data_IF_295466614656
#
_entry.id   IF_295466614656
#
_cell.length_a   1.000
_cell.length_b   1.000
_cell.length_c   1.000
_cell.angle_alpha   90.00
_cell.angle_beta   90.00
_cell.angle_gamma   90.00
#
_symmetry.space_group_name_H-M   'P 1'
#
loop_
_entity.id
_entity.type
_entity.pdbx_description
1 polymer ?
#
# COMPACT_ATOMS: atom_id res chain seq x y z
N UNK A 1 -38.04 35.19 -10.51
CA UNK A 1 -37.07 35.52 -9.30
C UNK A 1 -35.64 34.96 -9.78
N UNK A 2 -34.46 35.41 -9.70
CA UNK A 2 -33.26 35.48 -9.47
C UNK A 2 -32.73 34.68 -8.33
N UNK A 3 -32.29 33.18 -8.78
CA UNK A 3 -32.08 32.97 -7.61
C UNK A 3 -30.75 33.52 -7.00
N UNK A 4 -30.30 33.93 -5.68
CA UNK A 4 -29.36 34.51 -5.62
C UNK A 4 -28.47 33.48 -4.69
N UNK A 5 -27.32 33.23 -5.88
CA UNK A 5 -26.21 32.54 -5.37
C UNK A 5 -25.79 32.94 -3.94
N UNK A 6 -26.06 32.61 -2.76
CA UNK A 6 -25.00 32.71 -1.59
C UNK A 6 -24.08 32.26 -1.44
N UNK A 7 -23.08 32.95 -1.17
CA UNK A 7 -22.21 32.37 -0.30
C UNK A 7 -21.09 31.64 -1.15
N UNK A 8 -20.53 31.55 -1.93
CA UNK A 8 -19.26 31.16 -2.21
C UNK A 8 -17.96 31.35 -0.56
N UNK A 9 -18.79 30.21 -0.05
CA UNK A 9 -17.30 29.85 0.78
C UNK A 9 -15.97 29.20 0.25
N UNK A 10 -15.19 30.00 -0.40
CA UNK A 10 -13.98 28.90 -0.76
C UNK A 10 -13.87 28.23 0.25
N UNK A 11 -13.27 26.58 0.02
CA UNK A 11 -13.32 25.48 0.69
C UNK A 11 -11.77 26.51 1.40
N UNK A 12 -12.23 25.45 2.74
CA UNK A 12 -10.87 25.24 3.46
C UNK A 12 -9.78 24.53 3.33
N UNK A 13 -8.69 24.56 3.90
CA UNK A 13 -7.47 23.89 3.26
C UNK A 13 -7.51 22.52 3.18
N UNK A 14 -8.66 22.31 4.59
CA UNK A 14 -8.66 20.62 5.07
C UNK A 14 -10.05 20.18 3.35
N UNK A 15 -10.88 20.76 3.23
CA UNK A 15 -11.36 20.51 1.86
C UNK A 15 -10.75 20.31 0.55
N UNK A 16 -10.05 21.26 0.49
CA UNK A 16 -8.88 21.17 -1.04
C UNK A 16 -7.98 20.20 -0.53
N UNK A 17 -8.05 19.68 0.50
CA UNK A 17 -6.75 18.52 1.03
C UNK A 17 -7.28 17.36 0.64
N UNK A 18 -8.34 16.86 0.49
CA UNK A 18 -9.53 16.16 0.48
C UNK A 18 -9.83 15.93 -0.49
N UNK A 19 -10.15 16.76 -1.19
CA UNK A 19 -10.69 16.52 -2.86
C UNK A 19 -9.51 16.63 -3.54
N UNK A 20 -8.16 16.97 -3.41
CA UNK A 20 -6.43 16.90 -3.78
C UNK A 20 -6.86 15.41 -4.12
N UNK A 21 -6.68 14.41 -2.50
CA UNK A 21 -6.06 12.90 -2.41
C UNK A 21 -7.14 12.50 -3.23
N UNK A 22 -8.38 12.71 -3.19
CA UNK A 22 -9.73 11.36 -3.64
C UNK A 22 -9.26 12.03 -5.51
N UNK A 23 -8.55 13.02 -6.41
CA UNK A 23 -8.53 12.90 -7.70
C UNK A 23 -6.90 12.19 -7.74
N UNK A 24 -6.06 12.75 -6.59
CA UNK A 24 -4.90 12.06 -7.06
C UNK A 24 -4.35 10.61 -6.56
N UNK A 25 -5.52 9.83 -5.50
CA UNK A 25 -5.24 8.77 -5.04
C UNK A 25 -5.01 7.58 -5.86
N UNK A 26 -6.46 7.53 -7.21
CA UNK A 26 -6.45 6.52 -8.06
C UNK A 26 -5.45 6.28 -8.93
N UNK A 27 -4.75 7.46 -9.63
CA UNK A 27 -3.09 7.66 -10.11
C UNK A 27 -2.18 6.82 -9.14
N UNK A 28 -2.12 6.73 -7.78
CA UNK A 28 -1.06 6.23 -7.03
C UNK A 28 -1.25 4.81 -6.89
N UNK A 29 -2.74 4.38 -6.63
CA UNK A 29 -3.09 2.64 -6.63
C UNK A 29 -2.62 2.41 -7.95
N UNK A 30 -2.75 2.83 -9.18
CA UNK A 30 -2.50 2.19 -9.95
C UNK A 30 -1.16 2.06 -10.81
N UNK A 31 -0.58 3.12 -9.54
CA UNK A 31 1.42 2.66 -9.99
C UNK A 31 1.56 1.83 -9.21
N UNK A 32 1.05 1.60 -7.22
CA UNK A 32 0.83 0.69 -6.84
C UNK A 32 0.44 -1.01 -7.68
N UNK A 33 -0.77 -0.95 -8.18
CA UNK A 33 -0.65 -2.29 -8.83
C UNK A 33 0.28 -2.49 -9.90
N UNK A 34 0.84 -1.65 -10.38
CA UNK A 34 1.82 -1.68 -11.93
C UNK A 34 3.47 -2.48 -10.53
N UNK A 35 3.61 -1.73 -9.54
CA UNK A 35 4.37 -2.69 -8.85
C UNK A 35 4.32 -3.44 -8.30
N UNK A 36 3.21 -3.51 -7.83
CA UNK A 36 3.12 -5.36 -7.38
C UNK A 36 3.15 -6.05 -8.17
N UNK A 37 2.17 -5.78 -9.43
CA UNK A 37 2.44 -7.28 -10.32
C UNK A 37 3.69 -6.94 -11.17
N UNK A 38 4.78 -6.03 -11.65
CA UNK A 38 6.06 -6.28 -11.78
C UNK A 38 7.07 -6.98 -10.42
N UNK A 39 6.98 -7.12 -9.74
CA UNK A 39 7.51 -7.61 -8.28
C UNK A 39 6.93 -9.17 -8.28
N UNK A 40 5.43 -9.62 -8.55
CA UNK A 40 5.04 -10.71 -8.64
C UNK A 40 5.65 -11.68 -9.89
N UNK A 41 5.86 -10.86 -10.82
CA UNK A 41 6.17 -11.62 -11.98
C UNK A 41 8.11 -12.34 -11.60
N UNK A 42 9.24 -11.00 -10.82
CA UNK A 42 10.04 -11.48 -10.76
C UNK A 42 10.32 -12.06 -9.08
N UNK A 43 9.94 -12.51 -8.53
CA UNK A 43 9.85 -13.52 -7.78
C UNK A 43 9.66 -14.80 -7.83
N UNK A 44 10.87 -15.96 -7.35
CA UNK A 44 10.59 -17.14 -7.55
C UNK A 44 9.46 -17.78 -6.69
N UNK A 45 9.05 -17.18 -5.38
CA UNK A 45 8.65 -17.81 -4.63
C UNK A 45 7.35 -17.89 -5.30
N UNK A 46 5.93 -18.93 -4.97
CA UNK A 46 4.72 -18.77 -5.93
C UNK A 46 3.80 -18.16 -4.50
N UNK A 47 4.01 -18.37 -3.29
CA UNK A 47 3.01 -17.74 -2.29
C UNK A 47 3.50 -16.61 -2.39
N UNK A 48 4.75 -15.94 -2.25
CA UNK A 48 5.27 -14.70 -2.06
C UNK A 48 4.59 -13.69 -3.66
N UNK A 49 4.60 -14.14 -4.58
CA UNK A 49 4.19 -13.82 -6.20
C UNK A 49 2.40 -13.67 -5.93
N UNK A 50 1.54 -14.81 -5.17
CA UNK A 50 0.37 -14.77 -5.02
C UNK A 50 -0.23 -13.73 -4.17
N UNK A 51 0.53 -13.85 -3.17
CA UNK A 51 0.41 -12.42 -1.99
C UNK A 51 0.23 -11.00 -2.93
N UNK A 52 1.44 -10.86 -3.34
CA UNK A 52 1.67 -9.55 -4.06
C UNK A 52 0.68 -9.49 -5.35
N UNK A 53 0.27 -10.17 -5.97
CA UNK A 53 -1.15 -10.09 -6.85
C UNK A 53 -2.04 -10.12 -5.84
N UNK A 54 -2.67 -10.36 -4.95
CA UNK A 54 -3.90 -10.26 -4.18
C UNK A 54 -3.75 -8.67 -3.83
N UNK A 55 -2.55 -8.49 -3.13
CA UNK A 55 -2.46 -6.61 -3.16
C UNK A 55 -2.67 -5.74 -3.98
N UNK A 56 -1.95 -6.27 -4.70
CA UNK A 56 -1.84 -5.40 -6.26
C UNK A 56 -3.55 -5.08 -6.87
N UNK A 57 -4.44 -6.32 -6.88
CA UNK A 57 -5.68 -6.33 -7.02
C UNK A 57 -6.46 -5.55 -6.36
N UNK A 58 -6.05 -5.43 -5.16
CA UNK A 58 -6.85 -4.49 -4.30
C UNK A 58 -6.25 -3.15 -4.60
N UNK A 59 -5.41 -2.74 -4.71
CA UNK A 59 -5.30 -1.44 -4.97
C UNK A 59 -5.85 -1.05 -6.63
N UNK A 60 -5.68 -2.06 -7.00
CA UNK A 60 -6.86 -1.48 -8.89
C UNK A 60 -8.23 -1.12 -8.72
N UNK A 61 -8.36 -2.28 -7.42
CA UNK A 61 -9.87 -1.95 -7.26
C UNK A 61 -9.90 -0.76 -6.15
N UNK A 62 -9.48 -0.08 -5.18
CA UNK A 62 -9.36 1.42 -4.80
C UNK A 62 -9.35 2.26 -6.19
N UNK A 63 -8.39 2.25 -6.93
CA UNK A 63 -8.45 3.00 -7.71
C UNK A 63 -10.13 3.32 -8.47
N UNK A 64 -10.69 2.44 -8.52
CA UNK A 64 -11.75 2.49 -9.75
C UNK A 64 -12.84 3.15 -8.01
N UNK A 65 -13.06 2.40 -7.40
CA UNK A 65 -13.72 3.69 -6.26
C UNK A 65 -14.06 4.85 -6.01
N UNK A 66 -12.20 5.14 -6.03
CA UNK A 66 -11.67 6.70 -6.16
C UNK A 66 -11.71 7.27 -6.75
N UNK A 67 -11.85 6.60 -8.35
CA UNK A 67 -12.51 7.59 -9.21
C UNK A 67 -14.00 7.62 -9.29
N UNK A 68 -14.79 6.53 -9.02
CA UNK A 68 -16.33 7.08 -8.88
C UNK A 68 -16.23 8.17 -7.94
N UNK A 69 -15.84 8.31 -6.97
CA UNK A 69 -15.97 8.78 -5.65
C UNK A 69 -15.66 10.39 -6.55
N UNK A 70 -14.35 10.46 -6.61
CA UNK A 70 -14.08 12.08 -7.18
C UNK A 70 -14.62 12.66 -8.95
N UNK A 71 -15.55 11.92 -9.12
CA UNK A 71 -16.56 12.36 -10.15
C UNK A 71 -17.54 13.37 -9.54
N UNK A 72 -18.01 13.45 -8.15
CA UNK A 72 -18.80 13.81 -7.78
C UNK A 72 -18.02 15.03 -6.78
N UNK A 73 -16.53 14.98 -6.54
CA UNK A 73 -16.39 16.13 -5.92
C UNK A 73 -15.41 17.60 -6.79
N UNK A 74 -15.25 18.54 -6.62
CA UNK A 74 -15.18 19.71 -7.41
C UNK A 74 -13.11 19.56 -7.25
N UNK A 75 -13.01 19.44 -8.73
CA UNK A 75 -11.23 19.46 -8.93
C UNK A 75 -10.61 20.90 -8.49
N UNK A 76 -9.65 21.01 -7.86
CA UNK A 76 -9.08 22.66 -7.55
C UNK A 76 -7.67 22.57 -8.26
N UNK A 77 -7.49 21.85 -9.33
CA UNK A 77 -6.34 22.29 -9.85
C UNK A 77 -4.91 21.89 -9.93
N UNK A 78 -5.01 20.97 -8.99
CA UNK A 78 -3.54 20.57 -8.43
C UNK A 78 -2.65 19.39 -8.88
N UNK A 79 -1.42 19.62 -9.00
CA UNK A 79 -1.07 18.90 -9.61
C UNK A 79 -0.35 17.75 -8.71
N UNK A 80 -0.95 16.55 -8.63
CA UNK A 80 -1.24 15.05 -8.44
C UNK A 80 0.22 14.68 -8.15
N UNK A 81 1.08 14.97 -8.60
CA UNK A 81 2.90 14.70 -8.32
C UNK A 81 3.26 15.27 -7.32
N UNK A 82 3.06 16.55 -7.22
CA UNK A 82 3.24 17.37 -6.28
C UNK A 82 2.60 17.34 -4.77
N UNK A 83 1.06 16.98 -5.14
CA UNK A 83 0.17 17.10 -3.98
C UNK A 83 0.60 15.63 -3.37
N UNK A 84 0.97 14.35 -4.20
CA UNK A 84 1.28 13.17 -3.45
C UNK A 84 2.74 13.32 -3.15
N UNK A 85 3.31 14.24 -3.33
CA UNK A 85 5.21 14.52 -3.25
C UNK A 85 5.60 12.85 -3.17
N UNK A 86 6.18 13.08 -1.95
CA UNK A 86 7.33 11.99 -1.39
C UNK A 86 6.72 10.04 -1.79
N UNK A 87 5.55 10.45 -1.76
CA UNK A 87 4.89 8.62 -1.96
C UNK A 87 4.65 8.44 -2.96
N UNK A 88 4.52 9.56 -4.04
CA UNK A 88 4.22 9.11 -5.43
C UNK A 88 6.39 8.32 -5.86
N UNK A 89 7.01 9.68 -5.44
CA UNK A 89 8.11 9.54 -5.73
C UNK A 89 9.02 8.02 -4.99
N UNK A 90 8.45 7.48 -4.05
CA UNK A 90 8.53 6.50 -3.44
C UNK A 90 8.06 5.54 -4.24
N UNK A 91 6.63 5.09 -4.57
CA UNK A 91 6.61 3.98 -5.48
C UNK A 91 7.15 3.92 -6.89
N UNK A 92 7.06 5.29 -7.88
CA UNK A 92 7.76 5.37 -8.89
C UNK A 92 9.40 4.80 -8.74
N UNK A 93 10.08 4.84 -7.66
CA UNK A 93 11.41 4.41 -7.57
C UNK A 93 11.29 3.05 -7.21
N UNK A 94 10.32 2.81 -6.44
CA UNK A 94 10.45 1.19 -6.27
C UNK A 94 10.49 0.21 -7.43
N UNK A 95 9.13 0.88 -8.39
CA UNK A 95 8.75 0.28 -9.91
C UNK A 95 9.92 0.55 -10.69
N UNK A 96 10.91 1.61 -11.00
CA UNK A 96 12.32 1.72 -11.46
C UNK A 96 13.00 0.62 -11.05
N UNK A 97 13.54 0.82 -9.49
CA UNK A 97 14.14 -0.97 -9.50
C UNK A 97 13.67 -2.17 -9.63
N UNK A 98 12.49 -2.34 -9.18
CA UNK A 98 11.65 -3.82 -9.56
C UNK A 98 11.97 -4.13 -10.93
N UNK A 99 12.14 -3.13 -12.35
CA UNK A 99 11.88 -3.46 -14.01
C UNK A 99 13.15 -3.58 -14.04
N UNK A 100 14.34 -3.07 -13.29
CA UNK A 100 15.55 -2.82 -13.76
C UNK A 100 16.07 -4.28 -13.25
N UNK A 101 15.23 -5.14 -12.60
CA UNK A 101 15.94 -6.57 -12.08
C UNK A 101 15.66 -7.69 -12.74
N UNK A 102 16.03 -9.11 -13.24
CA UNK A 102 15.73 -9.49 -14.24
C UNK A 102 14.84 -10.84 -13.26
N UNK A 103 15.14 -11.01 -11.90
CA UNK A 103 15.06 -11.65 -10.81
C UNK A 103 15.31 -11.05 -9.63
N UNK A 104 14.60 -11.35 -8.72
CA UNK A 104 14.45 -10.78 -6.92
C UNK A 104 14.98 -11.96 -6.20
N UNK A 105 15.99 -11.99 -5.67
CA UNK A 105 16.35 -12.99 -4.43
C UNK A 105 15.82 -12.74 -3.11
N UNK A 106 15.60 -14.20 -2.59
CA UNK A 106 14.85 -13.79 -0.89
C UNK A 106 15.32 -12.89 -0.09
N UNK A 107 16.90 -12.78 -0.12
CA UNK A 107 16.79 -11.37 0.88
C UNK A 107 16.31 -10.19 0.57
N UNK A 108 16.58 -9.94 -0.93
CA UNK A 108 15.95 -8.55 -1.49
C UNK A 108 14.62 -8.69 -1.38
N UNK A 109 14.16 -9.48 -1.05
CA UNK A 109 12.51 -10.00 -1.13
C UNK A 109 12.13 -9.72 -0.12
N UNK A 110 13.04 -10.08 1.11
CA UNK A 110 12.35 -9.81 2.62
C UNK A 110 12.50 -8.30 2.45
N UNK A 111 13.69 -7.71 2.12
CA UNK A 111 13.74 -5.99 2.38
C UNK A 111 12.85 -5.43 1.46
N UNK A 112 12.39 -5.78 0.36
CA UNK A 112 11.28 -4.85 -0.76
C UNK A 112 10.03 -5.19 -0.33
N UNK A 113 9.42 -6.34 0.31
CA UNK A 113 8.29 -6.44 0.70
C UNK A 113 8.13 -5.38 2.59
N UNK A 114 9.14 -5.37 3.59
CA UNK A 114 9.20 -4.07 4.32
C UNK A 114 8.99 -2.63 3.53
N UNK A 115 9.78 -2.40 2.43
CA UNK A 115 9.20 -1.11 2.05
C UNK A 115 7.50 -0.69 1.34
N UNK A 116 7.72 -1.76 0.81
CA UNK A 116 6.30 -1.93 0.22
C UNK A 116 5.14 -1.83 1.48
N UNK A 117 5.59 -2.57 2.69
CA UNK A 117 4.88 -2.39 3.61
C UNK A 117 4.73 -1.09 4.10
N UNK A 118 5.63 -0.02 4.07
CA UNK A 118 5.39 1.12 4.51
C UNK A 118 5.04 1.83 3.48
N UNK A 119 4.87 2.07 2.36
CA UNK A 119 4.47 2.60 1.40
C UNK A 119 2.97 2.68 1.97
N UNK A 120 2.27 0.84 1.97
CA UNK A 120 0.77 0.37 2.35
C UNK A 120 0.66 1.43 3.39
N UNK A 121 1.23 1.41 4.48
CA UNK A 121 1.10 2.25 5.85
C UNK A 121 1.06 3.66 6.12
N UNK A 122 1.82 4.35 5.09
CA UNK A 122 1.48 5.80 4.79
C UNK A 122 0.35 6.28 3.94
N UNK A 123 -0.18 4.56 3.07
CA UNK A 123 -1.61 5.48 2.39
C UNK A 123 -2.73 4.92 2.83
N UNK A 124 -2.45 4.18 4.41
CA UNK A 124 -3.55 3.92 4.90
C UNK A 124 -4.03 5.34 6.24
N UNK A 125 -2.65 5.78 6.47
CA UNK A 125 -2.52 7.25 7.29
C UNK A 125 -3.21 8.38 6.22
N UNK A 126 -3.27 8.69 5.24
CA UNK A 126 -4.12 9.09 4.17
C UNK A 126 -5.91 9.13 3.93
N UNK A 127 -5.84 7.55 4.08
CA UNK A 127 -7.22 7.08 3.94
C UNK A 127 -8.06 7.64 5.42
N UNK A 128 -6.99 7.32 6.51
CA UNK A 128 -7.73 7.79 7.90
C UNK A 128 -7.76 8.83 8.08
N UNK A 129 -7.19 10.19 7.14
CA UNK A 129 -7.30 11.40 7.12
C UNK A 129 -8.57 11.77 6.77
N UNK A 130 -9.30 11.03 5.91
CA UNK A 130 -11.19 11.06 5.01
C UNK A 130 -11.89 10.70 5.74
N UNK A 131 -11.30 9.94 7.48
CA UNK A 131 -12.60 9.31 7.64
C UNK A 131 -12.77 10.36 9.44
N UNK A 132 -12.05 11.66 9.10
CA UNK A 132 -12.33 12.70 9.96
C UNK A 132 -13.80 13.24 9.87
N UNK A 133 -14.81 13.51 10.80
CA UNK A 133 -16.19 13.82 10.63
C UNK A 133 -16.33 14.76 9.52
N UNK A 134 -15.77 15.65 10.09
CA UNK A 134 -15.59 17.33 8.98
C UNK A 134 -15.19 17.25 7.47
N UNK A 135 -14.61 15.69 7.30
CA UNK A 135 -14.20 15.41 5.95
C UNK A 135 -14.87 14.79 5.13
N UNK A 136 -15.49 13.77 6.04
CA UNK A 136 -16.41 13.04 5.51
C UNK A 136 -17.91 13.90 5.23
N UNK A 137 -18.49 14.75 6.56
CA UNK A 137 -19.78 15.22 6.01
C UNK A 137 -19.19 16.67 4.79
N UNK A 138 -17.81 16.86 4.58
CA UNK A 138 -17.66 17.73 3.43
C UNK A 138 -17.96 17.00 2.07
N UNK A 139 -17.85 15.44 2.09
CA UNK A 139 -18.04 14.51 0.88
C UNK A 139 -19.18 14.59 0.89
N UNK A 140 -19.98 14.16 1.97
CA UNK A 140 -21.20 13.93 1.22
C UNK A 140 -21.89 14.79 1.24
N UNK A 141 -21.81 16.08 1.55
CA UNK A 141 -22.58 17.24 0.56
C UNK A 141 -21.81 17.70 -0.80
N UNK A 142 -21.18 17.18 -1.14
CA UNK A 142 -20.34 17.41 -2.31
C UNK A 142 -21.19 16.82 -3.30
N UNK A 143 -21.17 14.88 -2.64
CA UNK A 143 -21.81 14.69 -3.49
C UNK A 143 -23.13 14.71 -3.51
N UNK A 144 -23.48 14.78 -2.38
CA UNK A 144 -25.27 15.06 -2.09
C UNK A 144 -26.09 16.27 -3.02
N UNK A 145 -24.98 17.17 -3.50
CA UNK A 145 -25.58 18.07 -5.04
C UNK A 145 -25.91 18.28 -6.12
N UNK A 146 -25.31 16.24 -6.89
CA UNK A 146 -25.46 15.50 -7.40
C UNK A 146 -26.70 14.31 -7.50
N UNK A 147 -26.08 13.68 -6.05
CA UNK A 147 -27.13 12.51 -6.08
C UNK A 147 -26.99 12.25 -4.90
N UNK A 148 -28.15 10.93 -4.60
CA UNK A 148 -28.47 11.26 -2.84
C UNK A 148 -27.23 10.47 -2.47
N UNK A 149 -26.57 10.66 -1.29
CA UNK A 149 -25.64 9.83 -0.82
C UNK A 149 -26.07 9.47 0.85
N UNK A 150 -25.77 8.14 1.62
CA UNK A 150 -25.99 7.57 2.76
C UNK A 150 -24.44 8.12 3.27
N UNK A 151 -24.44 8.69 4.39
CA UNK A 151 -23.13 8.98 5.07
C UNK A 151 -22.33 7.86 5.52
N UNK A 152 -23.06 6.93 5.72
CA UNK A 152 -23.00 5.56 6.41
C UNK A 152 -22.57 4.83 5.41
N UNK A 153 -23.08 4.85 4.09
CA UNK A 153 -22.48 4.36 3.16
C UNK A 153 -20.85 4.93 3.23
N UNK A 154 -20.76 5.63 2.59
CA UNK A 154 -19.80 6.50 2.39
C UNK A 154 -18.64 6.29 3.41
N UNK A 155 -18.95 6.39 4.56
CA UNK A 155 -18.31 5.97 5.54
C UNK A 155 -17.44 4.64 5.36
N UNK A 156 -18.65 3.74 5.57
CA UNK A 156 -17.66 2.07 5.28
C UNK A 156 -17.14 1.59 4.33
N UNK A 157 -17.24 2.93 3.28
CA UNK A 157 -16.51 2.37 1.92
C UNK A 157 -14.79 3.06 2.11
N UNK A 158 -15.05 3.95 2.77
CA UNK A 158 -13.44 4.40 3.05
C UNK A 158 -12.69 3.64 4.43
N UNK A 159 -13.47 2.90 5.16
CA UNK A 159 -13.34 2.22 6.40
C UNK A 159 -12.53 1.16 5.83
N UNK A 160 -13.41 0.35 4.81
CA UNK A 160 -12.73 -0.74 3.92
C UNK A 160 -11.10 -0.55 3.39
N UNK A 161 -11.41 0.41 2.78
CA UNK A 161 -10.15 0.80 1.89
C UNK A 161 -8.85 1.26 2.96
N UNK A 162 -9.10 1.79 4.28
CA UNK A 162 -8.34 1.95 4.80
C UNK A 162 -8.01 0.59 6.11
N UNK A 163 -8.87 -0.31 6.16
CA UNK A 163 -8.65 -1.60 6.76
C UNK A 163 -8.06 -2.50 5.76
N UNK A 164 -8.39 -2.49 4.50
CA UNK A 164 -7.56 -3.27 3.64
C UNK A 164 -5.90 -2.65 3.30
N UNK A 165 -5.47 -1.25 3.49
CA UNK A 165 -3.80 -1.07 4.05
C UNK A 165 -3.66 -1.73 4.94
N UNK A 166 -3.88 -1.47 5.90
CA UNK A 166 -3.31 -2.04 7.14
C UNK A 166 -3.03 -3.43 7.33
N UNK A 167 -4.72 -3.99 6.25
CA UNK A 167 -4.15 -5.82 6.04
C UNK A 167 -3.05 -6.16 5.42
N UNK A 168 -3.09 -5.28 4.42
CA UNK A 168 -1.82 -5.40 3.61
C UNK A 168 -0.46 -5.12 3.92
N UNK A 169 0.21 -3.83 4.87
CA UNK A 169 0.97 -3.48 5.62
C UNK A 169 0.95 -5.15 6.47
N UNK A 170 0.32 -5.48 7.17
CA UNK A 170 0.38 -6.63 8.02
C UNK A 170 1.06 -7.94 7.57
N UNK A 171 0.45 -8.28 6.06
CA UNK A 171 0.36 -9.26 5.28
C UNK A 171 1.97 -9.43 4.71
N UNK A 172 2.58 -8.06 4.51
CA UNK A 172 4.09 -7.52 3.54
C UNK A 172 5.33 -7.73 4.72
N UNK A 173 4.66 -7.85 6.25
CA UNK A 173 5.86 -7.51 7.44
C UNK A 173 5.74 -8.96 7.33
N UNK A 174 4.63 -9.48 7.79
CA UNK A 174 4.92 -10.97 7.97
C UNK A 174 5.71 -11.48 7.07
N UNK A 175 4.89 -11.73 5.72
CA UNK A 175 6.32 -12.63 4.47
C UNK A 175 7.39 -12.35 4.70
N UNK A 176 7.61 -10.92 4.72
CA UNK A 176 9.13 -10.63 5.28
C UNK A 176 10.03 -11.39 6.15
N UNK A 177 9.52 -11.37 7.45
CA UNK A 177 9.83 -11.96 8.29
C UNK A 177 9.85 -13.74 8.14
N UNK A 178 8.36 -14.54 7.59
CA UNK A 178 8.84 -15.82 6.66
C UNK A 178 10.33 -16.23 6.24
N UNK A 179 9.92 -15.37 4.75
CA UNK A 179 11.21 -15.05 3.79
C UNK A 179 12.71 -15.23 5.10
N UNK A 180 12.76 -14.54 5.86
CA UNK A 180 13.96 -13.83 6.65
C UNK A 180 14.59 -15.59 7.93
N UNK A 181 13.31 -16.09 8.14
CA UNK A 181 14.01 -17.26 9.10
C UNK A 181 14.27 -18.19 8.02
N UNK A 182 13.56 -18.69 7.32
CA UNK A 182 13.97 -19.74 6.30
C UNK A 182 15.68 -19.60 5.63
N UNK A 183 15.95 -18.26 5.52
CA UNK A 183 17.09 -18.16 5.18
C UNK A 183 18.68 -18.14 5.90
N UNK A 184 17.99 -18.25 7.66
CA UNK A 184 18.57 -18.23 8.76
C UNK A 184 18.88 -19.92 9.01
N UNK A 185 17.88 -20.63 8.92
CA UNK A 185 17.78 -22.11 9.02
C UNK A 185 18.42 -22.83 7.92
N UNK A 186 17.99 -22.26 6.17
CA UNK A 186 19.32 -22.66 5.93
C UNK A 186 20.92 -22.38 5.45
N UNK A 187 21.07 -21.55 6.41
CA UNK A 187 22.58 -20.53 6.85
C UNK A 187 23.09 -22.02 7.78
N UNK A 188 22.22 -22.38 8.77
CA UNK A 188 23.14 -23.06 9.52
C UNK A 188 22.90 -24.34 9.46
N UNK A 189 22.49 -25.06 8.76
CA UNK A 189 22.39 -26.43 7.99
C UNK A 189 23.30 -26.73 7.57
N UNK A 190 24.37 -25.56 6.56
CA UNK A 190 25.23 -25.44 5.84
C UNK A 190 26.67 -25.31 6.45
N UNK A 191 26.10 -25.18 7.87
CA UNK A 191 27.61 -24.80 8.70
C UNK A 191 28.62 -26.53 8.42
N UNK A 192 29.68 -25.89 8.24
CA UNK A 192 30.73 -27.42 8.30
C UNK A 192 30.71 -27.75 9.71
N UNK A 193 29.83 -28.73 10.39
CA UNK A 193 30.00 -29.29 11.33
C UNK A 193 31.41 -29.59 11.32
N UNK A 194 32.00 -29.06 12.23
CA UNK A 194 33.97 -29.00 12.90
C UNK A 194 33.71 -30.39 13.71
N UNK A 195 33.65 -31.58 12.95
CA UNK A 195 33.74 -33.22 13.60
C UNK A 195 35.40 -32.46 14.50
N UNK A 196 35.48 -32.57 15.43
CA UNK A 196 36.17 -32.81 16.49
C UNK A 196 36.53 -34.58 16.81
N UNK A 197 37.46 -35.07 16.30
CA UNK A 197 38.11 -36.30 16.26
C UNK A 197 38.71 -36.37 17.64
N UNK A 198 38.11 -36.74 18.72
CA UNK A 198 38.90 -36.68 19.92
C UNK A 198 39.69 -38.31 20.01
N UNK A 199 40.87 -37.78 20.10
CA UNK A 199 42.41 -39.00 19.94
C UNK A 199 41.95 -40.04 20.82
N UNK A 200 40.96 -40.24 21.73
CA UNK A 200 40.22 -40.98 22.30
C UNK A 200 39.72 -41.87 21.55
N UNK A 201 39.03 -42.21 20.07
CA UNK A 201 38.57 -42.90 20.12
C UNK A 201 36.99 -43.27 20.13
N UNK A 202 36.37 -42.87 21.35
CA UNK A 202 34.73 -42.47 21.88
C UNK A 202 34.13 -41.46 20.75
N UNK A 203 32.94 -42.19 20.01
CA UNK A 203 32.07 -41.50 19.18
C UNK A 203 30.72 -40.76 20.73
N UNK A 204 30.77 -39.65 20.66
CA UNK A 204 29.81 -39.62 21.02
C UNK A 204 29.11 -38.02 20.69
N UNK A 205 27.96 -38.24 19.82
CA UNK A 205 27.29 -36.57 19.57
C UNK A 205 27.07 -35.70 20.75
N UNK A 206 27.86 -34.39 20.55
CA UNK A 206 26.74 -33.57 21.47
C UNK A 206 26.36 -32.38 20.77
N UNK A 207 25.11 -32.59 21.09
CA UNK A 207 23.88 -31.71 20.75
C UNK A 207 24.55 -30.58 21.73
N UNK A 208 24.66 -29.54 20.78
CA UNK A 208 24.93 -27.84 21.17
C UNK A 208 23.54 -27.35 20.68
#
# INVERSE_FOLDING_TARGET
VPLTIEGNNMPNHREKAASGFLHCAPMLEELAFKLYRSTSNRVYRPDASALLLYIGYDSLKAAAILRVIATYIPAYGEDCRKYLNSLFDKVEALLQQVTSETMIENNELSQLMKRLAEVERELGEKYESLLQTKTLQYLADEIGRCVHVDLNVLTAIFEALEGDKENHNTLLVSAAYCIESEHLETAIDNTPTVRYQNPDGWNRPILI
#
